data_IF_349166967343
#
_entry.id   IF_349166967343
#
_cell.length_a   1.000
_cell.length_b   1.000
_cell.length_c   1.000
_cell.angle_alpha   90.00
_cell.angle_beta   90.00
_cell.angle_gamma   90.00
#
_symmetry.space_group_name_H-M   'P 1'
#
loop_
_entity.id
_entity.type
_entity.pdbx_description
1 polymer ?
#
# COMPACT_ATOMS: atom_id res chain seq x y z
N UNK A 1 3.53 79.68 32.51
CA UNK A 1 4.28 80.67 31.87
C UNK A 1 5.59 79.98 31.14
N UNK A 2 5.96 81.01 29.65
CA UNK A 2 6.70 80.97 28.71
C UNK A 2 7.12 79.70 27.94
N UNK A 3 6.85 79.41 26.85
CA UNK A 3 7.35 80.29 25.34
C UNK A 3 8.47 80.00 25.14
N UNK A 4 9.11 79.24 24.23
CA UNK A 4 10.45 79.33 23.73
C UNK A 4 10.95 78.25 22.14
N UNK A 5 10.71 78.95 21.39
CA UNK A 5 10.71 78.79 20.03
C UNK A 5 11.83 77.53 19.74
N UNK A 6 11.52 76.91 18.08
CA UNK A 6 12.64 76.59 17.14
C UNK A 6 13.25 77.19 16.57
N UNK A 7 14.70 76.77 16.34
CA UNK A 7 14.73 76.65 14.72
C UNK A 7 14.93 75.68 14.29
N UNK A 8 14.76 75.46 12.70
CA UNK A 8 14.58 74.62 11.93
C UNK A 8 16.23 74.35 10.96
N UNK A 9 16.76 73.47 10.81
CA UNK A 9 18.01 73.74 10.10
C UNK A 9 17.73 72.01 9.10
N UNK A 10 17.55 72.65 7.56
CA UNK A 10 17.28 71.62 6.81
C UNK A 10 19.14 70.85 6.55
N UNK A 11 18.69 69.22 6.20
CA UNK A 11 19.73 68.18 5.79
C UNK A 11 19.34 67.61 4.72
N UNK A 12 19.35 67.94 3.51
CA UNK A 12 19.10 67.22 2.43
C UNK A 12 19.81 65.84 1.87
N UNK A 13 19.22 64.44 2.14
CA UNK A 13 20.00 63.06 2.15
C UNK A 13 19.19 62.74 1.27
N UNK A 14 19.74 62.60 -0.27
CA UNK A 14 19.41 61.63 -0.95
C UNK A 14 19.46 60.39 -1.04
N UNK A 15 18.28 59.76 -0.63
CA UNK A 15 17.98 58.00 -0.40
C UNK A 15 17.63 57.48 -2.04
N UNK A 16 19.09 56.72 -2.25
CA UNK A 16 19.37 55.85 -3.24
C UNK A 16 17.99 55.02 -2.93
N UNK A 17 16.98 54.88 -4.28
CA UNK A 17 16.17 53.29 -3.94
C UNK A 17 16.85 52.16 -3.92
N UNK A 18 17.06 51.31 -2.89
CA UNK A 18 17.29 50.52 -2.56
C UNK A 18 16.51 49.24 -3.39
N UNK A 19 17.24 48.59 -4.21
CA UNK A 19 16.24 47.42 -5.08
C UNK A 19 16.14 46.05 -3.98
N UNK A 20 14.92 46.13 -3.76
CA UNK A 20 14.05 45.47 -3.00
C UNK A 20 14.96 43.93 -3.81
N UNK A 21 15.34 43.36 -3.49
CA UNK A 21 15.73 41.55 -4.22
C UNK A 21 14.61 41.25 -4.19
N UNK A 22 13.83 41.69 -5.28
CA UNK A 22 12.19 40.44 -5.86
C UNK A 22 12.47 39.40 -5.53
N UNK A 23 11.76 38.44 -5.52
CA UNK A 23 11.60 36.97 -4.82
C UNK A 23 12.07 36.71 -6.06
N UNK A 24 11.91 35.70 -6.97
CA UNK A 24 12.15 35.42 -8.22
C UNK A 24 11.21 34.60 -8.15
N UNK A 25 10.24 34.71 -9.44
CA UNK A 25 9.19 33.99 -9.50
C UNK A 25 8.81 33.46 -11.17
N UNK A 26 7.69 32.59 -10.89
CA UNK A 26 7.07 32.29 -12.43
C UNK A 26 6.71 33.56 -13.27
N UNK A 27 6.59 34.78 -13.27
CA UNK A 27 6.46 35.75 -14.11
C UNK A 27 7.70 36.36 -14.21
N UNK A 28 8.69 36.06 -13.40
CA UNK A 28 10.11 36.94 -13.38
C UNK A 28 10.77 35.68 -14.77
N UNK A 29 10.24 34.76 -14.54
CA UNK A 29 11.05 33.96 -16.05
C UNK A 29 10.00 34.16 -17.15
N UNK A 30 8.82 34.29 -16.95
CA UNK A 30 7.77 34.08 -17.91
C UNK A 30 8.65 35.84 -18.97
N UNK A 31 8.85 36.83 -17.87
CA UNK A 31 8.75 38.54 -18.11
C UNK A 31 10.60 38.24 -19.63
N UNK A 32 11.62 37.50 -18.69
CA UNK A 32 12.87 37.08 -19.04
C UNK A 32 12.49 36.39 -20.58
N UNK A 33 11.68 35.41 -21.00
CA UNK A 33 11.34 34.69 -21.72
C UNK A 33 10.05 35.25 -22.91
N UNK A 34 9.82 36.47 -22.62
CA UNK A 34 8.84 37.01 -23.55
C UNK A 34 7.71 36.00 -23.57
N UNK A 35 7.58 34.87 -22.56
CA UNK A 35 6.25 34.46 -22.79
C UNK A 35 5.36 33.97 -21.68
N UNK A 36 4.16 33.36 -22.29
CA UNK A 36 3.34 33.26 -20.83
C UNK A 36 3.54 33.09 -19.34
N UNK A 37 3.62 33.34 -18.11
CA UNK A 37 4.00 32.23 -17.15
C UNK A 37 2.80 30.86 -17.23
N UNK A 38 2.37 30.75 -17.87
CA UNK A 38 1.07 29.30 -18.30
C UNK A 38 2.45 28.51 -18.95
N UNK A 39 2.94 28.74 -20.00
CA UNK A 39 3.99 28.41 -20.97
C UNK A 39 5.12 27.91 -20.04
N UNK A 40 5.36 29.25 -18.75
CA UNK A 40 6.47 28.51 -17.95
C UNK A 40 5.83 27.43 -16.96
N UNK A 41 4.99 27.32 -16.60
CA UNK A 41 5.04 26.31 -15.91
C UNK A 41 3.83 24.77 -16.14
N UNK A 42 3.99 25.27 -18.08
CA UNK A 42 3.51 23.86 -18.70
C UNK A 42 5.17 23.09 -19.00
N UNK A 43 6.44 24.33 -19.03
CA UNK A 43 7.72 23.43 -19.50
C UNK A 43 8.35 23.03 -18.34
N UNK A 44 8.31 23.50 -16.92
CA UNK A 44 8.28 23.01 -16.04
C UNK A 44 7.71 21.79 -15.52
N UNK A 45 6.29 21.52 -15.57
CA UNK A 45 5.79 20.04 -15.86
C UNK A 45 6.32 19.21 -16.44
N UNK A 46 6.97 19.35 -17.58
CA UNK A 46 6.65 18.85 -18.74
C UNK A 46 5.57 18.62 -19.50
N UNK A 47 4.52 19.34 -19.34
CA UNK A 47 3.62 18.91 -19.68
C UNK A 47 3.46 19.18 -21.41
N UNK A 48 2.92 18.51 -22.16
CA UNK A 48 2.35 18.60 -23.44
C UNK A 48 1.61 20.28 -23.64
N UNK A 49 2.35 20.56 -24.99
CA UNK A 49 1.76 22.31 -25.27
C UNK A 49 2.81 23.11 -25.58
N UNK A 50 4.33 22.48 -25.00
CA UNK A 50 5.40 23.87 -24.88
C UNK A 50 6.34 22.67 -26.16
N UNK A 51 7.21 22.98 -27.12
CA UNK A 51 8.26 22.53 -27.89
C UNK A 51 9.31 22.37 -27.03
N UNK A 52 10.23 21.52 -27.00
CA UNK A 52 11.51 20.82 -26.83
C UNK A 52 12.71 21.95 -26.64
N UNK A 53 12.36 22.91 -27.39
CA UNK A 53 13.11 23.95 -27.49
C UNK A 53 12.86 25.03 -26.59
N UNK A 54 11.27 25.32 -26.13
CA UNK A 54 11.18 26.15 -25.76
C UNK A 54 11.22 25.53 -23.91
N UNK A 55 11.36 24.48 -23.67
CA UNK A 55 11.46 23.99 -22.31
C UNK A 55 12.94 23.80 -22.04
N UNK A 56 13.89 23.91 -22.79
CA UNK A 56 15.68 23.95 -22.70
C UNK A 56 15.53 25.46 -22.21
N UNK A 57 15.01 26.65 -23.34
CA UNK A 57 14.93 27.82 -22.57
C UNK A 57 14.56 28.11 -21.43
N UNK A 58 13.90 27.32 -20.79
CA UNK A 58 12.59 27.63 -18.89
C UNK A 58 13.84 27.31 -18.36
N UNK A 59 14.48 26.15 -19.03
CA UNK A 59 15.26 25.78 -17.42
C UNK A 59 16.67 25.97 -17.38
N UNK A 60 17.02 27.03 -18.21
CA UNK A 60 18.28 27.40 -18.58
C UNK A 60 17.83 28.65 -17.76
N UNK A 61 16.99 29.41 -18.02
CA UNK A 61 16.44 30.74 -17.39
C UNK A 61 16.19 30.52 -16.11
N UNK A 62 15.61 29.25 -15.48
CA UNK A 62 15.71 29.24 -14.03
C UNK A 62 16.93 29.11 -13.33
N UNK A 63 17.73 27.71 -14.11
CA UNK A 63 18.75 28.22 -12.99
C UNK A 63 20.04 29.30 -13.24
N UNK A 64 19.82 29.81 -14.56
CA UNK A 64 20.23 31.17 -14.15
C UNK A 64 19.59 32.23 -12.74
N UNK A 65 18.46 32.62 -12.81
CA UNK A 65 17.84 33.12 -11.95
C UNK A 65 17.83 32.38 -10.56
N UNK A 66 18.32 31.05 -10.20
CA UNK A 66 18.77 30.33 -9.10
C UNK A 66 16.53 29.94 -8.44
N UNK A 67 15.83 30.02 -9.82
CA UNK A 67 14.39 29.52 -9.05
C UNK A 67 14.41 27.80 -8.82
N UNK A 68 13.73 27.75 -8.17
CA UNK A 68 13.49 26.15 -7.73
C UNK A 68 12.30 26.20 -7.15
N UNK A 69 11.23 25.02 -7.95
CA UNK A 69 10.16 25.16 -7.76
C UNK A 69 10.01 24.94 -6.31
N UNK A 70 8.62 25.38 -5.48
CA UNK A 70 8.67 24.89 -4.72
C UNK A 70 7.38 24.22 -4.37
N UNK A 71 7.63 22.57 -4.20
CA UNK A 71 6.61 21.35 -4.31
C UNK A 71 5.36 21.28 -3.64
N UNK A 72 5.35 22.51 -2.42
CA UNK A 72 4.09 22.66 -1.76
C UNK A 72 3.10 23.59 -2.36
N UNK A 73 4.08 24.67 -2.87
CA UNK A 73 3.32 26.46 -3.18
C UNK A 73 2.71 25.83 -4.82
N UNK A 74 3.00 24.88 -5.43
CA UNK A 74 2.88 24.04 -6.62
C UNK A 74 1.83 23.10 -6.41
N UNK A 75 1.48 22.46 -5.28
CA UNK A 75 0.50 21.69 -5.23
C UNK A 75 -0.69 22.87 -4.74
N UNK A 76 -0.40 23.67 -3.91
CA UNK A 76 -1.22 24.06 -3.28
C UNK A 76 -2.07 25.42 -4.86
N UNK A 77 -1.45 25.53 -5.68
CA UNK A 77 -1.34 26.18 -6.84
C UNK A 77 -2.02 25.44 -7.80
N UNK A 78 -2.11 24.30 -7.39
CA UNK A 78 -2.97 23.24 -8.74
C UNK A 78 -3.83 23.01 -7.67
N UNK A 79 -4.93 23.09 -6.58
CA UNK A 79 -5.65 22.87 -6.15
C UNK A 79 -6.61 24.42 -6.09
N UNK A 80 -5.78 25.09 -6.39
CA UNK A 80 -6.35 26.43 -6.52
C UNK A 80 -6.71 26.55 -7.70
N UNK A 81 -5.87 26.26 -8.63
CA UNK A 81 -6.49 26.65 -10.41
C UNK A 81 -7.69 25.59 -10.53
N UNK A 82 -7.83 23.79 -9.90
CA UNK A 82 -8.72 23.56 -9.69
C UNK A 82 -10.08 23.69 -9.21
N UNK A 83 -9.62 24.69 -8.43
CA UNK A 83 -11.20 25.41 -7.69
C UNK A 83 -12.15 26.48 -8.11
N UNK A 84 -11.16 27.04 -9.13
CA UNK A 84 -11.44 28.25 -9.47
C UNK A 84 -12.50 28.04 -10.86
N UNK A 85 -12.01 26.95 -11.16
CA UNK A 85 -13.81 26.58 -12.19
C UNK A 85 -14.53 25.86 -11.66
N UNK A 86 -15.34 26.18 -11.31
CA UNK A 86 -16.80 25.49 -10.46
C UNK A 86 -16.08 24.18 -9.59
N UNK A 87 -16.75 24.54 -7.87
CA UNK A 87 -16.51 23.80 -6.81
C UNK A 87 -16.66 21.90 -7.31
N UNK A 88 -15.66 21.39 -8.26
CA UNK A 88 -15.73 20.24 -8.48
C UNK A 88 -14.83 19.16 -6.87
N UNK A 89 -15.92 18.88 -6.00
CA UNK A 89 -15.15 17.72 -5.03
C UNK A 89 -14.59 17.13 -6.08
N UNK A 90 -12.69 16.59 -5.50
CA UNK A 90 -12.25 15.29 -6.32
C UNK A 90 -12.35 14.30 -6.65
N UNK A 91 -12.46 13.70 -6.69
CA UNK A 91 -13.33 12.02 -6.60
C UNK A 91 -12.84 10.90 -6.85
N UNK A 92 -12.55 10.08 -6.03
CA UNK A 92 -12.06 8.64 -5.77
C UNK A 92 -12.65 7.71 -6.50
N UNK A 93 -12.69 6.99 -7.63
CA UNK A 93 -13.71 5.45 -7.64
C UNK A 93 -12.79 4.59 -7.02
N UNK A 94 -13.67 3.79 -6.08
CA UNK A 94 -13.32 2.34 -6.12
C UNK A 94 -13.94 1.34 -6.57
N UNK A 95 -12.71 0.66 -7.39
CA UNK A 95 -13.22 -0.65 -8.25
C UNK A 95 -13.15 -1.78 -7.77
N UNK A 96 -14.12 -2.98 -7.63
CA UNK A 96 -13.93 -4.11 -7.15
C UNK A 96 -14.66 -5.01 -8.47
N UNK A 97 -14.35 -6.17 -8.37
CA UNK A 97 -14.57 -7.45 -8.85
C UNK A 97 -15.86 -8.36 -7.90
N UNK A 98 -16.15 -8.00 -7.00
CA UNK A 98 -16.41 -8.78 -6.12
C UNK A 98 -18.25 -7.91 -6.27
N UNK A 99 -19.26 -9.43 -5.93
CA UNK A 99 -20.85 -9.15 -6.25
C UNK A 99 -21.50 -8.57 -5.70
N UNK A 100 -20.74 -8.22 -4.29
CA UNK A 100 -21.35 -7.46 -2.96
C UNK A 100 -20.34 -6.18 -2.99
N UNK A 101 -21.10 -5.35 -2.34
CA UNK A 101 -20.58 -4.20 -1.14
C UNK A 101 -19.36 -4.42 -0.50
N UNK A 102 -18.21 -3.13 -1.03
CA UNK A 102 -16.80 -4.11 0.08
C UNK A 102 -16.87 -3.82 1.19
N UNK A 103 -18.08 -2.87 1.57
CA UNK A 103 -18.30 -2.33 3.16
C UNK A 103 -19.01 -3.60 3.82
N UNK A 104 -19.69 -4.73 3.06
CA UNK A 104 -20.47 -5.43 3.46
C UNK A 104 -20.06 -6.97 3.55
N UNK A 105 -18.67 -6.84 2.43
CA UNK A 105 -18.46 -8.27 2.37
C UNK A 105 -17.93 -8.86 3.33
N UNK A 106 -17.73 -10.66 3.28
CA UNK A 106 -17.31 -11.68 4.25
C UNK A 106 -15.79 -11.60 3.87
N UNK A 107 -15.34 -11.48 2.63
CA UNK A 107 -13.94 -11.57 3.16
C UNK A 107 -13.28 -10.17 3.96
N UNK A 108 -12.48 -10.27 4.99
CA UNK A 108 -12.37 -9.89 5.71
C UNK A 108 -11.20 -8.67 5.38
N UNK A 109 -9.86 -9.28 5.03
CA UNK A 109 -8.84 -8.34 4.41
C UNK A 109 -9.59 -7.63 3.33
N UNK A 110 -10.57 -7.46 2.75
CA UNK A 110 -11.42 -6.78 1.38
C UNK A 110 -12.09 -5.45 2.68
N UNK A 111 -12.67 -6.19 3.06
CA UNK A 111 -13.52 -5.34 4.53
C UNK A 111 -12.37 -4.19 4.70
N UNK A 112 -11.30 -4.70 5.41
CA UNK A 112 -10.33 -3.96 6.09
C UNK A 112 -9.57 -2.60 4.90
N UNK A 113 -9.21 -3.28 3.86
CA UNK A 113 -8.79 -2.16 3.19
C UNK A 113 -10.19 -1.33 2.60
N UNK A 114 -11.10 -1.80 1.95
CA UNK A 114 -12.09 -0.46 1.82
C UNK A 114 -12.37 0.68 3.39
N UNK A 115 -12.16 -0.18 4.58
CA UNK A 115 -12.64 0.99 5.90
C UNK A 115 -11.22 1.69 5.63
N UNK A 116 -10.38 1.15 5.81
CA UNK A 116 -8.52 1.74 5.50
C UNK A 116 -8.89 3.24 4.57
N UNK A 117 -9.15 2.76 3.21
CA UNK A 117 -9.12 3.76 2.01
C UNK A 117 -9.83 4.28 2.33
N UNK A 118 -11.48 4.42 2.33
CA UNK A 118 -12.39 5.20 2.81
C UNK A 118 -12.36 6.36 4.20
N UNK A 119 -12.05 6.26 5.21
CA UNK A 119 -11.67 6.69 6.50
C UNK A 119 -10.90 7.68 5.91
N UNK A 120 -9.67 7.18 4.98
CA UNK A 120 -8.74 7.94 4.84
C UNK A 120 -8.96 8.95 3.81
N UNK A 121 -9.10 8.77 2.82
CA UNK A 121 -10.18 9.64 1.43
C UNK A 121 -10.87 10.30 1.76
N UNK A 122 -11.74 10.11 2.80
CA UNK A 122 -12.68 11.23 3.11
C UNK A 122 -11.94 12.17 4.08
N UNK A 123 -10.61 12.49 5.04
CA UNK A 123 -9.97 13.11 6.00
C UNK A 123 -9.30 13.84 4.59
N UNK A 124 -8.93 13.09 4.10
CA UNK A 124 -8.33 14.37 2.61
C UNK A 124 -8.73 15.16 1.64
N UNK A 125 -10.78 15.28 1.94
CA UNK A 125 -11.76 15.65 1.26
C UNK A 125 -12.21 15.20 -0.33
N UNK A 126 -11.51 13.96 -0.13
CA UNK A 126 -12.11 13.30 -1.62
C UNK A 126 -13.92 12.78 -1.11
N UNK A 127 -14.30 12.87 -2.19
CA UNK A 127 -15.53 11.83 -2.23
C UNK A 127 -15.29 10.81 -3.49
N UNK A 128 -15.75 9.69 -2.42
CA UNK A 128 -15.38 8.18 -3.37
C UNK A 128 -17.59 8.08 -3.61
N UNK A 129 -16.85 6.88 -4.15
CA UNK A 129 -17.94 6.59 -5.26
C UNK A 129 -17.50 4.96 -5.69
N UNK A 130 -18.27 3.69 -5.13
CA UNK A 130 -17.95 2.49 -5.42
C UNK A 130 -18.50 1.47 -7.12
N UNK A 131 -17.39 1.21 -7.79
CA UNK A 131 -17.85 0.86 -9.12
C UNK A 131 -17.23 -1.19 -8.89
N UNK A 132 -18.49 -1.66 -9.12
CA UNK A 132 -18.36 -3.15 -9.22
C UNK A 132 -17.74 -3.06 -10.85
N UNK A 133 -16.74 -4.07 -11.09
CA UNK A 133 -16.59 -4.41 -12.98
C UNK A 133 -16.66 -6.47 -12.38
N UNK A 134 -17.61 -6.18 -13.84
CA UNK A 134 -17.82 -7.64 -14.00
C UNK A 134 -16.48 -7.99 -14.62
N UNK A 135 -17.17 -9.65 -15.62
CA UNK A 135 -15.95 -10.32 -16.35
C UNK A 135 -15.91 -10.13 -17.79
N UNK A 136 -17.31 -9.37 -17.82
CA UNK A 136 -17.93 -9.93 -19.21
C UNK A 136 -17.18 -8.22 -20.06
N UNK A 137 -17.31 -8.39 -21.73
CA UNK A 137 -17.06 -7.14 -22.16
C UNK A 137 -18.35 -5.82 -21.82
N UNK A 138 -19.29 -6.55 -21.94
CA UNK A 138 -21.04 -5.77 -21.67
C UNK A 138 -20.74 -5.15 -20.03
N UNK A 139 -20.25 -5.68 -19.47
CA UNK A 139 -20.01 -5.45 -17.75
C UNK A 139 -18.72 -4.09 -17.81
N UNK A 140 -18.22 -4.56 -18.62
CA UNK A 140 -16.62 -3.75 -18.42
C UNK A 140 -17.00 -2.58 -19.50
N UNK A 141 -17.42 -2.37 -20.36
CA UNK A 141 -18.18 -1.48 -21.42
C UNK A 141 -19.22 -0.22 -20.08
N UNK A 142 -19.85 -0.61 -19.67
CA UNK A 142 -21.12 -0.33 -18.38
C UNK A 142 -19.83 0.79 -17.26
N UNK A 143 -18.97 -0.17 -16.54
CA UNK A 143 -18.15 0.29 -16.23
C UNK A 143 -17.30 1.58 -16.60
N UNK A 144 -16.87 1.40 -17.88
CA UNK A 144 -16.07 2.46 -19.01
C UNK A 144 -17.25 3.86 -18.85
N UNK A 145 -18.52 3.31 -19.21
CA UNK A 145 -19.46 4.25 -19.31
C UNK A 145 -19.79 5.24 -17.85
N UNK A 146 -19.20 4.69 -16.89
CA UNK A 146 -19.94 4.95 -15.41
C UNK A 146 -18.60 5.48 -15.09
N UNK A 147 -17.75 5.44 -14.88
CA UNK A 147 -16.34 6.09 -14.79
C UNK A 147 -15.75 7.30 -15.47
N UNK A 148 -16.42 7.37 -16.64
CA UNK A 148 -16.33 8.76 -17.74
C UNK A 148 -17.70 9.51 -16.40
N UNK A 149 -18.98 9.32 -16.68
CA UNK A 149 -19.68 9.87 -16.12
C UNK A 149 -19.70 10.40 -14.97
N UNK A 150 -19.03 9.84 -13.95
CA UNK A 150 -19.28 9.88 -12.79
C UNK A 150 -18.08 11.14 -12.11
N UNK A 151 -17.35 11.50 -13.26
CA UNK A 151 -16.01 12.47 -12.71
C UNK A 151 -15.06 12.32 -12.42
N UNK A 152 -14.83 11.10 -11.95
CA UNK A 152 -13.63 10.51 -10.73
C UNK A 152 -12.38 10.87 -11.32
N UNK A 153 -11.92 11.04 -10.75
CA UNK A 153 -10.20 11.83 -11.30
C UNK A 153 -8.90 10.66 -11.04
N UNK A 154 -9.55 9.78 -9.94
CA UNK A 154 -8.76 8.47 -9.35
C UNK A 154 -9.29 7.23 -9.37
N UNK A 155 -8.39 6.41 -9.58
CA UNK A 155 -8.84 4.59 -9.76
C UNK A 155 -7.79 4.18 -8.59
N UNK A 156 -8.71 3.38 -7.36
CA UNK A 156 -8.02 2.58 -6.24
C UNK A 156 -8.86 1.17 -6.72
N UNK A 157 -8.07 0.41 -7.05
CA UNK A 157 -8.35 -0.82 -7.49
C UNK A 157 -8.35 -1.88 -6.13
N UNK A 158 -9.35 -2.66 -5.84
CA UNK A 158 -9.20 -3.53 -5.24
C UNK A 158 -8.91 -4.93 -5.79
N UNK A 159 -8.21 -5.78 -4.87
CA UNK A 159 -7.94 -6.98 -4.97
C UNK A 159 -9.37 -7.96 -5.51
N UNK A 160 -8.78 -8.12 -7.29
CA UNK A 160 -10.08 -8.94 -7.71
C UNK A 160 -10.01 -10.85 -7.42
N UNK A 161 -11.39 -11.37 -7.52
CA UNK A 161 -11.41 -12.37 -7.42
C UNK A 161 -10.42 -13.75 -8.65
N UNK A 162 -10.42 -13.03 -9.73
CA UNK A 162 -9.65 -13.71 -10.81
C UNK A 162 -8.70 -13.14 -10.73
N UNK A 163 -7.00 -12.83 -10.56
CA UNK A 163 -5.85 -12.70 -10.90
C UNK A 163 -5.64 -12.70 -12.16
N UNK A 164 -6.18 -13.11 -13.55
CA UNK A 164 -6.42 -13.06 -14.80
C UNK A 164 -7.04 -12.12 -15.50
N UNK A 165 -8.44 -11.10 -14.58
CA UNK A 165 -9.16 -10.60 -15.11
C UNK A 165 -8.34 -9.39 -15.67
N UNK A 166 -8.66 -9.37 -16.86
CA UNK A 166 -7.84 -7.72 -17.52
C UNK A 166 -9.34 -7.06 -17.07
N UNK A 167 -9.00 -5.61 -16.61
CA UNK A 167 -9.67 -4.50 -16.47
C UNK A 167 -9.35 -3.61 -18.29
N UNK A 168 -10.67 -3.53 -18.87
CA UNK A 168 -10.40 -2.77 -20.08
C UNK A 168 -10.97 -1.23 -19.99
N UNK A 169 -9.84 -0.28 -18.63
CA UNK A 169 -10.00 0.89 -18.77
C UNK A 169 -9.37 1.25 -19.74
N UNK A 170 -9.40 2.87 -19.84
CA UNK A 170 -8.67 3.48 -20.65
C UNK A 170 -7.85 4.21 -19.16
N UNK A 171 -6.54 4.03 -18.55
CA UNK A 171 -5.84 4.39 -17.85
C UNK A 171 -5.05 5.29 -17.54
N UNK A 172 -4.80 6.19 -18.88
CA UNK A 172 -4.13 7.66 -19.43
C UNK A 172 -5.43 8.69 -18.79
N UNK A 173 -6.61 8.37 -18.84
CA UNK A 173 -7.50 9.38 -18.00
C UNK A 173 -7.13 9.51 -16.60
N UNK A 174 -7.04 8.78 -15.94
CA UNK A 174 -7.04 8.48 -14.11
C UNK A 174 -5.83 7.97 -13.38
N UNK A 175 -5.38 8.56 -12.54
CA UNK A 175 -4.42 8.35 -11.49
C UNK A 175 -4.75 6.92 -10.69
N UNK A 176 -4.04 6.18 -10.65
CA UNK A 176 -4.08 4.59 -10.43
C UNK A 176 -3.08 4.21 -9.17
N UNK A 177 -4.04 3.44 -8.63
CA UNK A 177 -3.45 2.41 -7.42
C UNK A 177 -4.03 1.53 -6.84
N UNK A 178 -3.30 0.14 -7.08
CA UNK A 178 -3.51 -1.24 -6.83
C UNK A 178 -3.16 -1.65 -5.53
N UNK A 179 -4.50 -2.31 -4.92
CA UNK A 179 -3.86 -2.71 -3.56
C UNK A 179 -4.19 -4.22 -3.97
N UNK A 180 -2.99 -5.19 -3.43
CA UNK A 180 -2.54 -5.97 -3.45
C UNK A 180 -2.00 -6.78 -4.79
N UNK A 181 -1.69 -7.83 -5.51
CA UNK A 181 -0.99 -7.91 -7.12
C UNK A 181 -2.41 -8.53 -7.72
N UNK A 182 -3.36 -8.29 -7.65
CA UNK A 182 -4.08 -9.23 -8.65
C UNK A 182 -3.91 -8.95 -10.19
N UNK A 183 -3.45 -7.95 -10.42
CA UNK A 183 -3.87 -7.40 -12.08
C UNK A 183 -2.45 -7.60 -12.90
N UNK A 184 -2.37 -8.75 -12.89
CA UNK A 184 -0.72 -9.69 -13.79
C UNK A 184 -0.63 -9.04 -15.04
N UNK A 185 0.60 -8.35 -14.83
CA UNK A 185 0.98 -7.89 -16.26
C UNK A 185 0.73 -5.97 -16.48
N UNK A 186 0.22 -5.85 -15.84
CA UNK A 186 -0.64 -4.26 -15.53
C UNK A 186 0.31 -3.38 -14.76
N UNK A 187 1.48 -2.44 -15.25
CA UNK A 187 2.49 -1.79 -14.39
C UNK A 187 1.62 -0.62 -13.39
N UNK A 188 1.07 -1.25 -12.72
CA UNK A 188 0.43 -0.32 -11.56
C UNK A 188 1.34 0.17 -10.43
N UNK A 189 1.22 1.05 -9.60
CA UNK A 189 1.46 1.18 -8.49
C UNK A 189 0.67 0.23 -7.58
N UNK A 190 1.34 0.02 -6.63
CA UNK A 190 0.83 -1.32 -5.86
C UNK A 190 1.06 -0.98 -4.69
N UNK A 191 0.19 -1.25 -3.34
CA UNK A 191 0.39 -1.34 -1.94
C UNK A 191 -0.23 -2.93 -1.51
N UNK A 192 0.94 -3.75 -0.99
CA UNK A 192 0.91 -4.74 -0.51
C UNK A 192 1.24 -4.81 0.64
N UNK A 193 0.75 -6.14 1.42
CA UNK A 193 1.15 -7.18 2.47
C UNK A 193 2.75 -6.81 2.28
N UNK A 194 3.67 -7.37 3.22
CA UNK A 194 4.98 -7.27 3.43
C UNK A 194 5.08 -8.99 3.49
N UNK A 195 4.42 -9.72 2.58
CA UNK A 195 4.38 -11.13 2.79
C UNK A 195 5.69 -12.19 3.14
N UNK A 196 6.48 -11.77 2.51
CA UNK A 196 8.05 -12.35 2.08
C UNK A 196 8.62 -11.99 4.22
N UNK A 197 8.43 -10.68 4.05
CA UNK A 197 9.03 -10.13 5.17
C UNK A 197 8.03 -10.67 6.58
N UNK A 198 6.79 -10.71 6.59
CA UNK A 198 5.71 -11.43 7.60
C UNK A 198 6.54 -12.80 7.93
N UNK A 199 6.59 -13.61 6.81
CA UNK A 199 6.55 -15.00 6.83
C UNK A 199 7.67 -15.12 7.62
N UNK A 200 8.80 -14.66 7.14
CA UNK A 200 10.47 -14.60 7.51
C UNK A 200 10.29 -13.86 9.49
N UNK A 201 9.93 -13.31 9.36
CA UNK A 201 9.91 -12.61 11.06
C UNK A 201 9.20 -13.51 11.93
N UNK A 202 7.78 -14.28 11.34
CA UNK A 202 7.27 -15.24 12.21
C UNK A 202 8.03 -16.39 12.38
N UNK A 203 8.88 -16.98 11.28
CA UNK A 203 9.69 -17.85 11.05
C UNK A 203 10.89 -17.98 12.24
N UNK A 204 11.37 -17.01 12.17
CA UNK A 204 12.78 -16.77 13.18
C UNK A 204 12.12 -16.43 14.19
N UNK A 205 11.05 -15.92 14.91
CA UNK A 205 10.26 -15.79 16.29
C UNK A 205 10.16 -17.11 16.55
N UNK A 206 9.60 -18.25 15.68
CA UNK A 206 9.36 -19.44 16.14
C UNK A 206 10.29 -19.96 16.55
N UNK A 207 11.85 -19.93 16.32
CA UNK A 207 13.00 -20.41 16.18
C UNK A 207 13.61 -20.01 17.20
N UNK A 208 13.62 -18.38 17.72
CA UNK A 208 13.73 -17.92 19.08
C UNK A 208 13.29 -18.37 20.00
N UNK A 209 12.04 -18.76 20.02
CA UNK A 209 10.65 -19.51 20.88
C UNK A 209 11.32 -20.83 21.53
N UNK A 210 12.11 -21.82 20.28
CA UNK A 210 12.60 -22.59 20.69
C UNK A 210 11.67 -24.16 19.87
N UNK A 211 11.08 -23.51 18.90
CA UNK A 211 9.70 -24.64 18.23
C UNK A 211 11.00 -25.44 17.55
N UNK A 212 10.80 -26.60 17.69
CA UNK A 212 12.11 -27.96 16.75
C UNK A 212 11.45 -28.31 15.59
N UNK A 213 10.48 -28.26 15.18
CA UNK A 213 9.93 -28.59 14.17
C UNK A 213 8.56 -28.11 13.57
N UNK A 214 8.91 -27.46 12.67
CA UNK A 214 8.15 -25.93 11.93
C UNK A 214 7.38 -26.53 10.71
N UNK A 215 6.29 -26.39 10.57
CA UNK A 215 5.63 -26.87 9.49
C UNK A 215 4.98 -25.77 8.81
N UNK A 216 4.77 -25.67 7.60
CA UNK A 216 4.15 -24.83 6.58
C UNK A 216 3.13 -25.25 5.71
N UNK A 217 1.82 -24.84 5.67
CA UNK A 217 0.54 -25.07 4.48
C UNK A 217 1.22 -24.14 3.79
N UNK A 218 1.21 -24.40 2.28
CA UNK A 218 1.20 -23.26 1.23
C UNK A 218 0.64 -23.58 0.81
N UNK A 219 -0.42 -23.21 0.30
CA UNK A 219 -1.83 -22.78 -0.62
C UNK A 219 -1.33 -22.28 -1.77
N UNK A 220 -1.50 -23.45 -2.71
CA UNK A 220 -1.02 -22.99 -4.34
C UNK A 220 -1.35 -21.47 -4.89
N UNK A 221 -2.72 -21.73 -5.25
CA UNK A 221 -3.30 -20.66 -5.47
C UNK A 221 -3.64 -19.52 -4.96
N UNK A 222 -3.08 -19.13 -3.89
CA UNK A 222 -2.68 -17.91 -3.05
C UNK A 222 -1.12 -17.42 -3.46
N UNK A 223 -0.16 -18.69 -3.37
CA UNK A 223 1.47 -18.45 -4.28
C UNK A 223 1.05 -17.97 -5.14
N UNK A 224 0.13 -18.50 -6.52
CA UNK A 224 0.28 -17.99 -7.54
C UNK A 224 -0.06 -16.27 -7.90
N UNK A 225 -0.95 -15.83 -6.99
CA UNK A 225 -1.17 -14.54 -6.61
C UNK A 225 -0.35 -13.77 -6.07
N UNK A 226 0.70 -14.27 -4.85
CA UNK A 226 1.35 -13.58 -4.22
C UNK A 226 2.96 -13.43 -4.56
N UNK A 227 2.87 -14.57 -6.02
CA UNK A 227 4.64 -14.43 -6.45
C UNK A 227 4.99 -15.23 -5.18
N UNK A 228 4.71 -16.09 -4.24
CA UNK A 228 4.92 -17.43 -3.52
C UNK A 228 5.82 -16.21 -2.40
N UNK A 229 5.55 -15.39 -2.05
CA UNK A 229 6.19 -14.69 -0.75
C UNK A 229 5.95 -15.15 0.23
N UNK A 230 5.28 -15.94 0.61
CA UNK A 230 4.86 -16.02 1.64
C UNK A 230 6.25 -17.60 2.04
N UNK A 231 5.86 -18.54 0.98
CA UNK A 231 7.04 -19.74 0.54
C UNK A 231 8.19 -19.16 0.63
N UNK A 232 8.58 -17.94 -0.02
CA UNK A 232 10.31 -17.61 -0.02
C UNK A 232 10.76 -16.90 1.24
N UNK A 233 9.75 -16.66 2.34
CA UNK A 233 10.06 -15.87 3.83
C UNK A 233 10.37 -17.13 4.77
N UNK A 234 9.75 -17.92 4.54
CA UNK A 234 9.87 -19.22 5.05
C UNK A 234 11.29 -20.37 4.68
N UNK A 235 11.55 -20.27 3.83
CA UNK A 235 12.36 -21.34 2.68
C UNK A 235 13.91 -20.23 3.25
N UNK A 236 13.77 -18.91 3.33
CA UNK A 236 14.98 -18.00 3.57
C UNK A 236 15.35 -17.77 4.95
N UNK A 237 13.71 -17.84 6.12
CA UNK A 237 14.50 -18.01 7.64
C UNK A 237 15.06 -19.89 7.96
N UNK A 238 14.18 -20.62 6.79
CA UNK A 238 14.84 -21.92 7.19
C UNK A 238 15.95 -22.04 6.93
N UNK A 239 17.16 -22.31 5.40
CA UNK A 239 17.76 -21.64 5.04
C UNK A 239 19.23 -20.75 5.72
N UNK A 240 18.60 -19.91 6.27
CA UNK A 240 19.38 -19.49 7.13
C UNK A 240 19.76 -19.71 8.64
N UNK A 241 19.20 -20.71 9.50
CA UNK A 241 18.80 -21.47 10.62
C UNK A 241 19.35 -22.89 10.27
N UNK A 242 20.04 -23.18 9.48
CA UNK A 242 20.40 -24.24 8.99
C UNK A 242 19.30 -25.68 8.66
N UNK A 243 18.50 -25.55 8.35
CA UNK A 243 17.32 -26.62 8.46
C UNK A 243 16.99 -27.40 9.22
N UNK A 244 17.27 -26.85 10.28
CA UNK A 244 17.49 -27.93 11.57
C UNK A 244 16.02 -27.84 11.96
N UNK A 245 15.23 -26.80 11.82
CA UNK A 245 13.84 -27.13 13.17
C UNK A 245 12.89 -27.01 11.84
N UNK A 246 13.24 -26.87 10.31
CA UNK A 246 12.06 -26.57 9.19
C UNK A 246 11.59 -28.24 8.55
N UNK A 247 10.18 -28.55 8.36
CA UNK A 247 10.11 -29.33 7.62
C UNK A 247 9.55 -29.38 6.53
N UNK A 248 9.62 -29.78 4.81
CA UNK A 248 9.06 -29.29 3.57
C UNK A 248 7.97 -28.81 3.43
N UNK A 249 7.73 -28.26 3.00
CA UNK A 249 6.17 -27.51 2.61
C UNK A 249 5.14 -28.21 2.77
N UNK A 250 3.93 -28.24 3.16
CA UNK A 250 2.69 -28.96 2.56
C UNK A 250 1.94 -28.26 1.20
N UNK A 251 3.24 -28.78 -0.16
CA UNK A 251 2.07 -27.67 -0.60
C UNK A 251 0.90 -28.23 -1.67
N UNK A 252 -0.57 -27.79 -1.43
CA UNK A 252 -1.27 -28.09 -2.14
C UNK A 252 -2.16 -27.83 -1.85
N UNK A 253 -3.33 -27.36 -3.40
CA UNK A 253 -4.31 -26.68 -3.42
C UNK A 253 -5.40 -27.23 -2.08
N UNK A 254 -6.30 -26.20 -1.34
CA UNK A 254 -7.07 -26.95 -0.27
C UNK A 254 -6.75 -28.11 -0.12
N UNK A 255 -5.36 -28.52 1.52
CA UNK A 255 -5.52 -29.49 2.00
C UNK A 255 -6.12 -30.55 2.88
N UNK A 256 -7.06 -31.46 2.62
CA UNK A 256 -7.88 -32.04 3.38
C UNK A 256 -7.46 -31.76 4.99
N UNK A 257 -8.29 -32.25 6.12
CA UNK A 257 -8.08 -32.37 7.46
C UNK A 257 -7.05 -33.39 7.53
N UNK A 258 -7.46 -34.37 6.98
CA UNK A 258 -6.88 -35.49 6.72
C UNK A 258 -5.61 -35.42 6.23
N UNK A 259 -5.32 -34.68 5.60
CA UNK A 259 -3.82 -34.17 5.23
C UNK A 259 -2.92 -33.53 6.25
N UNK A 260 -3.23 -32.56 6.03
CA UNK A 260 -3.11 -31.85 7.21
C UNK A 260 -2.60 -32.65 8.96
N UNK A 261 -3.49 -33.82 9.29
CA UNK A 261 -3.18 -34.59 10.34
C UNK A 261 -1.84 -35.40 10.10
N UNK A 262 -2.10 -36.03 8.82
CA UNK A 262 -0.92 -37.04 8.63
C UNK A 262 0.34 -36.14 8.30
N UNK A 263 0.37 -34.74 8.01
CA UNK A 263 1.82 -33.41 7.59
C UNK A 263 2.19 -33.62 9.15
N UNK A 264 1.39 -33.38 10.27
CA UNK A 264 1.84 -33.00 11.21
C UNK A 264 2.40 -34.08 11.73
N UNK A 265 1.87 -35.44 11.79
CA UNK A 265 2.44 -36.61 12.43
C UNK A 265 3.31 -37.15 11.98
N UNK A 266 3.23 -37.05 10.61
CA UNK A 266 4.30 -38.04 9.94
C UNK A 266 6.04 -36.79 9.86
N UNK A 267 5.75 -35.80 9.88
CA UNK A 267 6.89 -35.09 10.15
C UNK A 267 7.12 -33.99 12.01
N UNK A 268 6.31 -34.92 13.10
CA UNK A 268 6.17 -34.66 14.03
C UNK A 268 6.27 -32.62 14.55
N UNK A 269 5.54 -32.18 13.63
CA UNK A 269 5.48 -30.82 14.13
C UNK A 269 4.97 -30.39 14.98
N UNK A 270 5.47 -29.73 15.59
CA UNK A 270 5.08 -28.98 17.25
C UNK A 270 4.82 -27.01 16.98
N UNK A 271 5.37 -26.73 15.88
CA UNK A 271 4.50 -25.68 15.39
C UNK A 271 3.85 -26.03 13.61
N UNK A 272 2.75 -25.18 13.19
CA UNK A 272 2.58 -24.90 12.14
C UNK A 272 2.00 -23.65 11.53
N UNK A 273 2.37 -23.00 11.03
CA UNK A 273 2.36 -21.71 9.74
C UNK A 273 1.54 -21.89 8.84
N UNK A 274 0.34 -21.42 8.72
CA UNK A 274 -0.53 -21.24 7.81
C UNK A 274 -0.43 -20.12 6.74
N UNK A 275 -0.94 -19.76 5.81
CA UNK A 275 -1.32 -18.00 5.30
C UNK A 275 -2.59 -17.74 5.63
N UNK A 276 -3.02 -16.68 4.52
CA UNK A 276 -3.58 -15.92 5.10
C UNK A 276 -5.25 -16.13 5.03
N UNK A 277 -5.20 -17.54 4.15
CA UNK A 277 -6.73 -17.91 4.05
C UNK A 277 -6.89 -18.94 4.54
N UNK A 278 -6.66 -19.07 5.91
CA UNK A 278 -6.68 -20.24 7.04
C UNK A 278 -8.32 -20.75 7.43
N UNK A 279 -8.94 -21.73 6.72
CA UNK A 279 -10.18 -22.33 7.17
C UNK A 279 -10.06 -23.14 8.49
N UNK A 280 -11.37 -22.47 9.37
CA UNK A 280 -10.97 -22.57 11.28
C UNK A 280 -11.13 -23.89 11.58
N UNK A 281 -11.66 -25.01 10.32
CA UNK A 281 -11.98 -25.75 10.60
C UNK A 281 -10.79 -27.23 10.35
N UNK A 282 -9.94 -26.40 10.09
CA UNK A 282 -8.57 -27.23 10.57
C UNK A 282 -8.09 -27.53 12.27
N UNK A 283 -8.37 -26.34 13.07
CA UNK A 283 -8.58 -26.55 14.19
C UNK A 283 -9.08 -27.32 14.77
N UNK A 284 -10.24 -28.00 14.28
CA UNK A 284 -10.83 -28.97 14.47
C UNK A 284 -10.96 -30.77 14.33
N UNK A 285 -9.61 -30.99 13.40
CA UNK A 285 -9.35 -31.88 12.93
C UNK A 285 -9.63 -33.08 13.98
N UNK A 286 -10.19 -34.09 13.88
CA UNK A 286 -9.96 -35.37 14.69
C UNK A 286 -8.52 -35.84 15.06
N UNK A 287 -8.05 -35.61 16.24
CA UNK A 287 -6.95 -36.26 16.71
C UNK A 287 -5.61 -35.13 16.60
N UNK A 288 -5.88 -33.80 16.39
CA UNK A 288 -4.80 -32.76 16.27
C UNK A 288 -5.93 -31.48 17.01
N UNK A 289 -5.32 -31.03 18.44
CA UNK A 289 -6.13 -30.16 19.27
C UNK A 289 -5.02 -28.70 19.40
N UNK A 290 -5.14 -27.76 18.81
CA UNK A 290 -4.74 -26.65 18.54
C UNK A 290 -4.36 -26.29 20.41
N UNK A 291 -2.96 -25.84 20.78
CA UNK A 291 -2.67 -25.22 21.90
C UNK A 291 -2.34 -26.33 22.93
N UNK A 292 -2.68 -27.76 22.22
CA UNK A 292 -2.00 -28.60 23.25
C UNK A 292 -1.26 -29.89 22.72
N UNK A 293 -1.92 -29.94 21.56
CA UNK A 293 -0.97 -31.22 20.71
C UNK A 293 0.26 -30.85 19.75
N UNK A 294 -0.26 -29.30 19.51
CA UNK A 294 0.53 -28.54 18.14
C UNK A 294 0.07 -26.86 18.32
N UNK A 295 1.52 -26.21 18.19
CA UNK A 295 0.75 -24.72 18.04
C UNK A 295 0.49 -24.35 16.72
N UNK A 296 -0.64 -23.56 16.32
CA UNK A 296 -0.86 -22.41 15.09
C UNK A 296 -0.38 -21.27 15.00
N UNK A 297 -0.07 -21.05 14.38
CA UNK A 297 0.33 -19.40 13.90
C UNK A 297 0.17 -19.09 12.00
N UNK A 298 -0.35 -18.11 12.30
CA UNK A 298 -0.84 -17.47 10.68
C UNK A 298 -0.11 -15.87 10.23
N UNK A 299 -0.31 -15.99 9.01
CA UNK A 299 0.58 -15.01 8.44
C UNK A 299 -1.06 -14.29 7.85
N UNK A 300 -1.54 -13.04 8.51
CA UNK A 300 -3.27 -12.57 8.45
C UNK A 300 -4.04 -13.24 8.84
N UNK A 301 -4.16 -13.33 10.01
CA UNK A 301 -5.03 -14.11 11.48
C UNK A 301 -6.31 -12.85 11.21
N UNK A 302 -7.39 -14.04 10.39
CA UNK A 302 -8.56 -13.01 10.97
C UNK A 302 -9.24 -12.92 12.18
N UNK A 303 -10.34 -11.70 12.37
CA UNK A 303 -11.21 -11.73 13.86
C UNK A 303 -11.17 -13.27 14.27
N UNK A 304 -11.92 -14.12 13.36
CA UNK A 304 -12.55 -15.54 13.85
C UNK A 304 -11.22 -16.49 14.28
N UNK A 305 -9.84 -16.03 13.82
CA UNK A 305 -8.67 -16.79 14.45
C UNK A 305 -7.80 -16.38 15.58
N UNK A 306 -8.27 -14.94 15.73
CA UNK A 306 -8.04 -14.26 17.08
C UNK A 306 -8.28 -14.88 18.64
N UNK A 307 -10.11 -14.61 17.69
CA UNK A 307 -10.66 -15.18 19.42
C UNK A 307 -10.84 -16.15 19.15
N UNK A 308 -10.24 -17.21 18.68
CA UNK A 308 -9.72 -18.97 18.63
C UNK A 308 -8.32 -18.91 19.33
N UNK A 309 -7.55 -18.05 19.33
CA UNK A 309 -5.97 -17.89 19.97
C UNK A 309 -5.06 -18.17 19.35
N UNK A 310 -5.06 -17.67 17.79
CA UNK A 310 -4.45 -18.33 17.06
C UNK A 310 -3.34 -16.71 17.34
N UNK A 311 -1.87 -17.03 17.10
CA UNK A 311 -0.68 -16.50 17.15
C UNK A 311 -0.30 -15.91 16.08
N UNK A 312 0.32 -14.84 15.46
CA UNK A 312 0.71 -14.61 13.82
C UNK A 312 1.00 -13.07 13.87
N UNK A 313 1.39 -13.12 12.70
CA UNK A 313 1.46 -11.56 11.89
C UNK A 313 0.28 -10.69 11.68
N UNK A 314 0.17 -9.92 12.09
CA UNK A 314 -1.57 -9.07 11.65
C UNK A 314 -0.72 -7.95 10.42
N UNK A 315 -1.32 -8.29 9.27
CA UNK A 315 -1.12 -8.05 8.05
C UNK A 315 -1.39 -6.49 7.80
N UNK A 316 -2.05 -5.83 8.78
CA UNK A 316 -2.38 -4.27 8.84
C UNK A 316 -3.11 -3.81 7.92
N UNK A 317 -4.41 -4.75 6.93
CA UNK A 317 -4.89 -4.49 6.48
C UNK A 317 -5.65 -3.42 6.04
N UNK A 318 -5.80 -2.89 7.19
CA UNK A 318 -6.75 -0.75 7.23
C UNK A 318 -5.54 -0.48 7.02
N UNK A 319 -4.34 -0.33 7.44
CA UNK A 319 -3.73 0.05 6.90
C UNK A 319 -2.72 0.56 6.07
N UNK A 320 -3.08 -0.40 4.88
CA UNK A 320 -2.70 -0.93 3.81
C UNK A 320 -3.81 -0.07 2.72
N UNK A 321 -5.23 0.21 3.28
CA UNK A 321 -5.96 0.95 2.58
C UNK A 321 -5.73 1.90 2.83
N UNK A 322 -5.35 2.56 4.17
CA UNK A 322 -4.98 4.08 4.28
C UNK A 322 -3.95 4.37 3.21
N UNK A 323 -3.05 3.85 3.25
CA UNK A 323 -1.74 3.99 2.53
C UNK A 323 -1.88 3.93 1.02
N UNK A 324 -3.41 2.94 0.94
CA UNK A 324 -3.41 2.94 -0.79
C UNK A 324 -4.14 4.56 -1.45
N UNK A 325 -5.28 5.07 -0.11
CA UNK A 325 -5.57 6.20 -0.78
C UNK A 325 -4.91 7.33 -0.75
N UNK A 326 -3.74 7.25 0.10
CA UNK A 326 -2.82 8.67 0.35
C UNK A 326 -1.67 8.69 -0.77
N UNK A 327 -1.79 7.43 -1.60
CA UNK A 327 -0.99 7.62 -2.56
C UNK A 327 -1.62 8.04 -3.63
N UNK A 328 -2.69 7.49 -4.12
CA UNK A 328 -3.42 7.59 -4.72
C UNK A 328 -3.81 9.11 -4.97
N UNK A 329 -3.89 9.72 -3.94
CA UNK A 329 -4.26 10.98 -3.57
C UNK A 329 -3.07 12.08 -3.85
N UNK A 330 -1.87 11.73 -3.86
CA UNK A 330 -0.73 12.17 -4.01
C UNK A 330 -0.82 12.07 -5.59
N UNK A 331 -0.70 11.00 -6.53
CA UNK A 331 -0.90 11.25 -7.93
C UNK A 331 -1.97 11.62 -8.38
N UNK A 332 -3.39 11.75 -7.41
CA UNK A 332 -4.20 13.05 -8.28
C UNK A 332 -3.66 14.08 -7.99
N UNK A 333 -2.89 14.18 -7.20
CA UNK A 333 -2.90 16.26 -6.79
C UNK A 333 -1.24 16.67 -7.76
N UNK A 334 -0.31 15.60 -8.18
CA UNK A 334 0.69 15.48 -9.08
C UNK A 334 0.39 15.97 -10.25
N UNK A 335 -0.93 15.24 -10.51
CA UNK A 335 -1.63 15.17 -12.28
C UNK A 335 -0.56 14.08 -12.82
N UNK A 336 -0.29 12.88 -11.85
CA UNK A 336 0.12 11.80 -12.69
C UNK A 336 -0.93 11.11 -12.97
N UNK A 337 -0.95 10.66 -14.38
CA UNK A 337 -2.01 9.65 -15.05
C UNK A 337 -1.34 8.63 -15.80
N UNK A 338 -2.05 7.41 -15.93
CA UNK A 338 -1.74 6.00 -16.77
C UNK A 338 -0.78 5.62 -15.74
N UNK A 339 0.10 5.04 -16.64
CA UNK A 339 1.11 3.79 -16.52
C UNK A 339 2.06 4.87 -15.80
N UNK A 340 3.08 5.00 -14.59
CA UNK A 340 4.33 5.08 -13.95
C UNK A 340 5.19 4.82 -15.06
N UNK A 341 5.97 5.48 -15.32
CA UNK A 341 7.41 5.33 -15.90
C UNK A 341 8.21 3.60 -15.49
N UNK A 342 7.84 3.96 -13.94
CA UNK A 342 8.44 2.62 -12.85
C UNK A 342 7.62 2.45 -12.55
N UNK A 343 7.21 1.28 -12.09
CA UNK A 343 6.15 0.77 -11.08
C UNK A 343 6.42 0.92 -9.64
N UNK A 344 5.53 1.26 -8.55
CA UNK A 344 6.47 1.62 -7.39
C UNK A 344 5.40 0.42 -6.59
N UNK A 345 6.52 -0.75 -5.77
CA UNK A 345 5.40 -1.61 -4.83
C UNK A 345 5.69 -0.93 -3.37
N UNK A 346 5.02 -0.76 -3.00
CA UNK A 346 5.37 -0.09 -1.24
C UNK A 346 4.44 -1.34 -0.50
N UNK A 347 5.55 -2.01 -0.11
CA UNK A 347 5.46 -2.90 1.49
C UNK A 347 5.09 -2.65 2.50
N UNK A 348 3.55 -3.22 3.19
CA UNK A 348 3.54 -2.93 4.57
C UNK A 348 3.61 -3.79 5.51
N UNK A 349 5.05 -3.55 6.01
CA UNK A 349 4.89 -4.79 7.52
C UNK A 349 3.93 -4.86 8.04
N UNK A 350 3.79 -6.23 9.07
CA UNK A 350 2.80 -6.62 9.46
C UNK A 350 3.08 -6.74 11.08
N UNK A 351 2.59 -6.87 12.18
CA UNK A 351 3.34 -6.78 13.46
C UNK A 351 2.17 -7.78 13.93
N UNK A 352 3.25 -8.56 15.67
CA UNK A 352 3.02 -9.73 15.47
C UNK A 352 1.71 -9.29 16.73
N UNK A 353 1.02 -10.62 16.47
CA UNK A 353 -0.26 -10.45 17.87
C UNK A 353 0.25 -11.79 18.49
N UNK A 354 0.39 -11.80 19.88
CA UNK A 354 0.55 -12.76 20.96
C UNK A 354 -0.83 -13.35 20.91
N UNK A 355 -1.32 -14.76 21.06
CA UNK A 355 -2.21 -15.50 21.94
C UNK A 355 -2.28 -16.32 22.85
N UNK A 356 -3.06 -16.99 23.14
CA UNK A 356 -2.97 -17.30 24.47
C UNK A 356 -3.06 -19.41 23.72
N UNK A 357 -3.19 -20.02 23.18
CA UNK A 357 -3.13 -20.89 22.05
C UNK A 357 -1.76 -21.27 21.90
N UNK A 358 -0.68 -21.36 22.51
CA UNK A 358 0.32 -21.50 22.37
C UNK A 358 0.76 -23.47 23.30
N UNK A 359 1.72 -24.17 22.98
CA UNK A 359 1.97 -25.50 23.57
C UNK A 359 2.82 -24.76 24.16
N UNK A 360 3.50 -24.65 25.62
CA UNK A 360 4.76 -24.40 25.74
C UNK A 360 5.76 -25.69 25.44
N UNK A 361 6.66 -24.77 24.89
CA UNK A 361 7.88 -25.31 24.28
C UNK A 361 8.57 -25.81 25.26
N UNK A 362 8.27 -27.44 25.76
CA UNK A 362 9.52 -28.17 26.73
C UNK A 362 10.84 -27.93 26.21
N UNK A 363 11.30 -27.13 27.48
CA UNK A 363 12.83 -26.95 27.23
C UNK A 363 13.20 -28.24 27.14
N UNK A 364 14.11 -28.66 25.92
CA UNK A 364 15.16 -30.05 25.64
C UNK A 364 15.41 -30.25 26.96
N UNK A 365 14.85 -31.55 27.29
CA UNK A 365 14.71 -32.25 28.28
C UNK A 365 16.20 -32.76 28.90
N UNK A 366 16.57 -32.22 30.03
CA UNK A 366 18.10 -32.99 30.49
C UNK A 366 17.48 -33.87 30.37
N UNK A 367 17.70 -34.86 29.56
CA UNK A 367 17.97 -36.51 30.20
C UNK A 367 18.42 -37.32 31.12
N UNK A 368 17.23 -37.37 32.24
CA UNK A 368 17.69 -37.80 33.11
C UNK A 368 18.42 -39.70 33.42
N UNK A 369 19.77 -39.57 33.35
CA UNK A 369 20.43 -41.09 33.46
C UNK A 369 20.04 -41.40 34.43
N UNK A 370 18.81 -42.09 34.33
CA UNK A 370 18.53 -43.41 35.38
C UNK A 370 19.70 -44.25 35.52
N UNK A 371 20.49 -43.52 36.61
CA UNK A 371 21.39 -44.84 36.79
C UNK A 371 20.12 -45.80 37.73
N UNK A 372 20.69 -47.04 37.05
CA UNK A 372 20.45 -48.32 37.37
C UNK A 372 21.69 -48.88 38.08
N UNK A 373 21.49 -49.30 39.71
CA UNK A 373 22.29 -49.86 40.06
C UNK A 373 22.04 -51.43 40.54
#
# INVERSE_FOLDING_TARGET
MAKGARPNSGNSDSKSPGVSKGTVNMRTIAAKLGVSAQTVSLAVRNAPGVSASMRAKVLTVMDELGYRPQPALSALMGQIRRHSSKRSVMKMAFVNSWNEPLAATTAEPLRHFYLGARDKAEKLGYVIEEFSCGTTEEEQAKLRKRLRSSGADGLLIFPTIDPTSSLMINWENYSVVEIGQSMQGVPLTLLISDHFGNAFTLCQRLVEEGFQRIGFIHETKEHERIGGSYLGGVLAASFLNGHRQFVEPLSKHHPSPREILRYVKDNRCDALIVGAHFDPQFLTVKGLRAGRDISFFACGPWSSDRVRGIAGIDECWKEIGEAAAEQLGRLMQSGTRGFPEIPEVIHIPGRWIDQKLQVPVQAAGTVKKSRRG
#
